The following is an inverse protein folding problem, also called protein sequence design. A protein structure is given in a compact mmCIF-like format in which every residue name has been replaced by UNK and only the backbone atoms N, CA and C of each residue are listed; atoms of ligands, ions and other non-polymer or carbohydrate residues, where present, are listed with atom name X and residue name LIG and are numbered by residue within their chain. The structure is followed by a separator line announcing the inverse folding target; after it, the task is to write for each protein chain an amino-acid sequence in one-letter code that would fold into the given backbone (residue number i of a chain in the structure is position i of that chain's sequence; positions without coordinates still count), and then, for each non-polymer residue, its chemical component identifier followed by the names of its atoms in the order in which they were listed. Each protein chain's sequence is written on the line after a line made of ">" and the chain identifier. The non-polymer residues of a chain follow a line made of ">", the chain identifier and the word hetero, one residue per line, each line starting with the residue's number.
data_IF_585499189194
#
_entry.id   IF_585499189194
#
_cell.length_a   1.000
_cell.length_b   1.000
_cell.length_c   1.000
_cell.angle_alpha   90.00
_cell.angle_beta   90.00
_cell.angle_gamma   90.00
#
_symmetry.space_group_name_H-M   'P 1'
#
loop_
_entity.id
_entity.type
_entity.pdbx_description
1 polymer ?
#
# COMPACT_ATOMS: atom_id res chain seq x y z
N UNK A 1 -1.64 14.14 6.06
CA UNK A 1 -1.37 13.61 6.99
C UNK A 1 -1.39 12.21 6.44
N UNK A 2 -0.46 11.15 6.42
CA UNK A 2 -0.87 10.35 5.46
C UNK A 2 -1.54 9.25 6.71
N UNK A 3 -2.77 8.62 6.40
CA UNK A 3 -3.43 7.61 7.22
C UNK A 3 -2.50 6.71 7.64
N UNK A 4 -2.83 6.29 8.80
CA UNK A 4 -1.81 5.58 9.50
C UNK A 4 -2.57 4.17 9.00
N UNK A 5 -1.55 2.77 9.51
CA UNK A 5 -2.38 1.67 9.70
C UNK A 5 -3.56 1.40 10.65
N UNK A 6 -4.90 1.17 9.74
CA UNK A 6 -5.95 0.89 11.20
C UNK A 6 -6.81 0.10 10.66
N UNK A 7 -6.71 -1.22 11.95
CA UNK A 7 -7.49 -2.10 12.47
C UNK A 7 -8.83 -2.19 11.78
N UNK A 8 -8.91 -3.46 10.91
CA UNK A 8 -10.17 -3.43 10.16
C UNK A 8 -11.08 -4.58 10.51
N UNK A 9 -12.34 -4.33 10.43
CA UNK A 9 -13.65 -5.47 10.94
C UNK A 9 -13.25 -6.86 9.75
N UNK A 10 -13.44 -8.19 10.17
CA UNK A 10 -13.55 -9.30 9.93
C UNK A 10 -14.97 -9.60 9.14
N UNK A 11 -16.00 -9.22 8.64
CA UNK A 11 -17.20 -9.75 8.12
C UNK A 11 -16.55 -10.84 7.54
N UNK A 12 -17.87 -11.89 7.07
CA UNK A 12 -17.59 -12.98 6.16
C UNK A 12 -17.41 -12.43 4.88
N UNK A 13 -17.61 -11.21 4.16
CA UNK A 13 -16.74 -11.46 3.11
C UNK A 13 -15.48 -11.20 3.10
N UNK A 14 -14.68 -10.39 4.15
CA UNK A 14 -13.64 -10.13 4.36
C UNK A 14 -12.73 -11.08 4.86
N UNK A 15 -13.17 -11.93 5.68
CA UNK A 15 -12.70 -13.60 5.63
C UNK A 15 -12.64 -14.33 4.48
N UNK A 16 -13.69 -14.45 3.56
CA UNK A 16 -13.58 -14.88 2.48
C UNK A 16 -12.49 -15.09 1.00
N UNK A 17 -12.49 -13.16 1.23
CA UNK A 17 -11.19 -12.54 0.69
C UNK A 17 -10.00 -13.02 1.43
N UNK A 18 -9.57 -12.94 2.75
CA UNK A 18 -8.31 -13.40 3.09
C UNK A 18 -8.28 -15.48 2.84
N UNK A 19 -9.10 -16.20 2.95
CA UNK A 19 -9.57 -17.21 2.94
C UNK A 19 -8.91 -17.66 1.44
N UNK A 20 -8.87 -16.88 0.58
CA UNK A 20 -7.94 -17.25 -0.81
C UNK A 20 -6.65 -17.61 -0.85
N UNK A 21 -6.14 -16.92 0.77
CA UNK A 21 -4.55 -17.11 0.61
C UNK A 21 -4.45 -17.67 1.27
N UNK A 22 -4.99 -18.66 1.88
CA UNK A 22 -4.69 -19.63 3.35
C UNK A 22 -4.77 -20.76 2.66
N UNK A 23 -3.97 -21.68 3.05
CA UNK A 23 -4.09 -23.45 3.42
C UNK A 23 -5.29 -24.13 4.09
N UNK A 24 -5.94 -23.36 5.07
CA UNK A 24 -7.20 -24.07 5.46
C UNK A 24 -7.62 -22.56 5.86
N UNK A 25 -9.00 -23.13 6.26
CA UNK A 25 -10.11 -21.95 6.61
C UNK A 25 -9.68 -21.31 7.82
N UNK A 26 -9.24 -20.19 8.22
CA UNK A 26 -9.25 -18.79 9.27
C UNK A 26 -10.15 -18.40 10.02
N UNK A 27 -10.44 -18.32 11.02
CA UNK A 27 -11.73 -17.99 12.23
C UNK A 27 -11.32 -16.42 11.69
N UNK A 28 -12.41 -15.35 11.96
CA UNK A 28 -11.87 -13.81 12.53
C UNK A 28 -11.01 -13.50 13.78
N UNK A 29 -11.33 -13.98 15.08
CA UNK A 29 -10.04 -14.55 15.82
C UNK A 29 -9.19 -15.10 15.90
N UNK A 30 -8.88 -15.65 14.79
CA UNK A 30 -7.20 -16.22 14.26
C UNK A 30 -6.20 -15.27 13.44
N UNK A 31 -7.11 -14.35 12.87
CA UNK A 31 -6.56 -13.23 12.38
C UNK A 31 -6.59 -11.52 12.45
N UNK A 32 -5.41 -11.00 12.20
CA UNK A 32 -5.94 -9.50 12.35
C UNK A 32 -5.54 -8.95 10.75
N UNK A 33 -6.43 -7.76 10.96
CA UNK A 33 -6.42 -7.20 9.80
C UNK A 33 -6.86 -5.73 9.69
N UNK A 34 -6.07 -5.45 8.57
CA UNK A 34 -5.70 -3.63 9.18
C UNK A 34 -5.50 -3.18 7.26
N UNK A 35 -5.87 -1.65 7.25
CA UNK A 35 -5.81 -0.69 6.33
C UNK A 35 -4.59 0.12 5.90
N UNK A 36 -4.34 0.16 5.00
CA UNK A 36 -2.82 1.18 4.91
C UNK A 36 -2.64 1.85 3.64
N UNK A 37 -2.26 3.22 3.17
CA UNK A 37 -2.07 3.62 1.97
C UNK A 37 -0.87 3.09 1.27
N UNK A 38 -0.80 2.28 0.23
CA UNK A 38 0.54 2.02 -0.52
C UNK A 38 1.32 3.35 -0.77
N UNK A 39 0.74 4.34 -1.89
CA UNK A 39 1.32 5.58 -2.60
C UNK A 39 -0.24 6.03 -3.15
N UNK A 40 0.44 7.27 -3.21
CA UNK A 40 -0.68 8.44 -4.10
C UNK A 40 0.05 8.79 -5.09
N UNK A 41 -1.00 9.63 -5.68
CA UNK A 41 -0.55 10.61 -7.25
C UNK A 41 0.48 11.84 -6.78
N UNK A 42 0.38 12.32 -5.32
CA UNK A 42 1.49 13.30 -5.11
C UNK A 42 2.62 13.26 -5.67
N UNK A 43 2.86 14.34 -5.96
CA UNK A 43 4.42 14.67 -5.94
C UNK A 43 5.46 14.51 -5.01
N UNK A 44 6.05 13.96 -4.82
CA UNK A 44 7.78 13.16 -3.92
C UNK A 44 8.46 13.97 -3.46
N UNK A 45 9.17 13.96 -2.58
CA UNK A 45 10.59 14.73 -2.96
C UNK A 45 11.50 14.97 -3.37
N UNK A 46 11.40 13.75 -4.44
CA UNK A 46 12.81 13.24 -5.65
C UNK A 46 11.59 14.65 -6.96
N UNK A 47 10.58 15.01 -6.85
CA UNK A 47 10.09 15.33 -7.70
C UNK A 47 9.48 14.34 -8.64
N UNK A 48 9.05 13.40 -8.19
CA UNK A 48 8.77 11.94 -8.74
C UNK A 48 7.12 11.95 -8.89
N UNK A 49 6.11 11.45 -9.32
CA UNK A 49 4.80 11.01 -9.21
C UNK A 49 4.32 9.67 -10.02
N UNK A 50 3.53 9.31 -9.35
CA UNK A 50 2.77 7.76 -9.80
C UNK A 50 1.99 8.67 -10.97
N UNK A 51 1.59 8.63 -12.34
CA UNK A 51 0.25 8.58 -13.05
C UNK A 51 -0.36 7.96 -12.05
N UNK A 52 -2.35 8.45 -12.78
CA UNK A 52 -3.21 7.41 -12.26
C UNK A 52 -3.56 5.97 -13.02
N UNK A 53 -2.56 6.10 -14.45
CA UNK A 53 -2.65 4.55 -14.93
C UNK A 53 -1.38 3.69 -14.49
N UNK A 54 -0.08 4.55 -13.61
CA UNK A 54 0.47 3.66 -13.02
C UNK A 54 -0.29 2.82 -11.50
N UNK A 55 -0.96 3.67 -10.16
CA UNK A 55 -1.25 3.30 -9.87
C UNK A 55 -2.80 2.00 -9.77
N UNK A 56 -3.26 2.29 -10.93
CA UNK A 56 -4.22 1.22 -11.63
C UNK A 56 -3.55 -0.01 -11.49
N UNK A 57 -1.88 -0.01 -12.41
CA UNK A 57 -1.55 -1.48 -12.56
C UNK A 57 -0.93 -1.68 -11.30
N UNK A 58 -0.62 -0.90 -10.21
CA UNK A 58 -0.25 -0.99 -8.68
C UNK A 58 -1.79 -1.96 -8.00
N UNK A 59 -2.89 -1.45 -8.22
CA UNK A 59 -3.79 -1.98 -8.01
C UNK A 59 -4.06 -3.28 -7.89
N UNK A 60 -4.23 -3.28 -9.34
CA UNK A 60 -4.08 -4.93 -9.58
C UNK A 60 -2.61 -6.04 -9.30
N UNK A 61 -1.06 -5.41 -9.43
CA UNK A 61 -0.13 -5.80 -8.78
C UNK A 61 -0.16 -6.59 -7.17
N UNK A 62 -0.47 -5.79 -6.45
CA UNK A 62 -0.45 -5.58 -4.91
C UNK A 62 -1.11 -7.03 -4.20
N UNK A 63 -2.44 -7.56 -4.56
CA UNK A 63 -2.95 -8.48 -4.20
C UNK A 63 -1.82 -10.03 -3.73
N UNK A 64 -2.11 -10.23 -3.10
CA UNK A 64 -1.12 -11.31 -2.53
C UNK A 64 0.50 -11.03 -2.54
N UNK A 65 0.92 -9.76 -2.61
CA UNK A 65 2.16 -9.44 -1.90
C UNK A 65 2.01 -9.20 -0.47
N UNK A 66 3.64 -9.80 0.28
CA UNK A 66 3.68 -9.93 1.42
C UNK A 66 4.79 -8.66 1.86
N UNK A 67 4.30 -8.03 3.21
CA UNK A 67 4.39 -6.69 3.64
C UNK A 67 6.20 -7.37 4.07
N UNK A 68 6.92 -6.47 4.15
CA UNK A 68 8.79 -7.20 4.82
C UNK A 68 9.08 -5.70 5.88
N UNK A 69 9.23 -6.00 6.50
CA UNK A 69 10.48 -5.22 7.42
C UNK A 69 11.92 -4.77 6.66
N UNK A 70 11.32 -3.50 6.91
CA UNK A 70 13.26 -2.84 6.44
C UNK A 70 13.06 -2.94 4.72
N UNK A 71 12.44 -3.48 3.93
CA UNK A 71 12.33 -4.07 2.75
C UNK A 71 13.36 -4.80 2.46
N UNK A 72 13.74 -5.39 3.50
CA UNK A 72 14.56 -7.18 3.64
C UNK A 72 13.73 -7.65 2.71
N UNK A 73 14.11 -8.67 1.74
CA UNK A 73 14.19 -9.38 1.03
C UNK A 73 14.38 -10.79 1.30
N UNK A 74 13.68 -11.27 2.51
CA UNK A 74 13.64 -12.34 3.38
C UNK A 74 12.56 -13.11 3.76
N UNK A 75 13.23 -14.55 3.44
CA UNK A 75 11.36 -15.54 4.29
C UNK A 75 11.28 -14.96 5.71
N UNK A 76 12.29 -14.77 6.49
CA UNK A 76 12.24 -14.37 7.82
C UNK A 76 11.34 -12.93 8.26
N UNK A 77 11.72 -11.91 7.13
CA UNK A 77 10.84 -10.33 7.25
C UNK A 77 9.14 -10.62 6.84
N UNK A 78 8.93 -11.12 6.32
CA UNK A 78 7.52 -11.56 6.18
C UNK A 78 6.83 -11.33 6.99
N UNK A 79 5.66 -10.50 6.64
CA UNK A 79 5.11 -10.03 8.70
C UNK A 79 3.32 -10.50 8.05
N UNK A 80 2.80 -9.58 6.80
CA UNK A 80 1.27 -9.59 6.54
C UNK A 80 1.57 -9.91 5.03
N UNK A 81 -0.05 -10.08 4.39
CA UNK A 81 -0.44 -10.46 3.41
C UNK A 81 -1.41 -8.95 2.83
N UNK A 82 -1.25 -8.34 1.60
CA UNK A 82 -2.28 -7.61 1.22
C UNK A 82 -3.46 -8.95 0.13
N UNK A 83 -4.48 -8.28 1.03
CA UNK A 83 -5.96 -9.26 0.52
C UNK A 83 -6.62 -8.72 -0.34
N UNK A 84 -6.61 -7.02 -0.10
CA UNK A 84 -7.58 -6.43 -1.37
C UNK A 84 -6.96 -5.03 -1.79
N UNK A 85 -7.37 -4.33 -2.37
CA UNK A 85 -6.66 -2.96 -2.53
C UNK A 85 -7.75 -2.07 -3.35
N UNK A 86 -7.50 -0.95 -3.13
CA UNK A 86 -8.94 -0.01 -4.06
C UNK A 86 -7.78 1.26 -4.55
N UNK A 87 -8.50 1.96 -5.38
CA UNK A 87 -8.04 3.55 -5.86
C UNK A 87 -9.34 4.49 -4.94
N UNK A 88 -8.63 5.16 -4.23
CA UNK A 88 -9.60 6.25 -3.40
C UNK A 88 -9.42 7.88 -3.85
N UNK A 89 -10.07 8.63 -4.59
CA UNK A 89 -9.92 10.03 -4.84
C UNK A 89 -10.95 10.51 -3.76
N UNK A 90 -10.33 11.76 -3.35
CA UNK A 90 -10.79 12.32 -2.82
C UNK A 90 -10.87 13.51 -2.83
N UNK A 91 -12.44 13.99 -3.32
CA UNK A 91 -13.23 15.14 -3.82
C UNK A 91 -12.52 16.76 -3.26
N UNK A 92 -12.23 17.34 -3.79
CA UNK A 92 -12.25 19.03 -3.61
C UNK A 92 -10.36 18.91 -3.07
N UNK A 93 -9.67 17.99 -2.79
CA UNK A 93 -8.19 17.90 -2.95
C UNK A 93 -7.39 17.57 -4.32
N UNK A 94 -6.65 18.85 -4.50
CA UNK A 94 -5.42 18.37 -5.25
C UNK A 94 -4.12 18.51 -5.30
N UNK A 95 -3.58 17.67 -6.11
CA UNK A 95 -2.30 17.83 -5.83
C UNK A 95 -1.26 18.56 -5.82
N UNK A 96 0.22 18.53 -5.95
CA UNK A 96 0.72 19.54 -6.42
C UNK A 96 0.90 19.92 -7.78
N UNK A 97 0.42 18.79 -8.59
CA UNK A 97 0.34 18.78 -10.15
C UNK A 97 -0.93 19.30 -10.61
N UNK A 98 -1.74 19.61 -9.95
CA UNK A 98 -3.06 20.66 -9.96
C UNK A 98 -4.11 19.21 -10.59
N UNK A 99 -3.71 17.71 -9.96
CA UNK A 99 -4.63 16.68 -10.12
C UNK A 99 -5.57 16.80 -9.28
N UNK A 100 -6.11 16.09 -9.32
CA UNK A 100 -7.06 15.29 -8.15
C UNK A 100 -6.19 14.36 -7.30
N UNK A 101 -6.45 14.72 -6.23
CA UNK A 101 -5.82 13.66 -4.90
C UNK A 101 -6.39 12.47 -5.07
N UNK A 102 -5.62 11.08 -5.53
CA UNK A 102 -6.00 9.83 -5.57
C UNK A 102 -5.00 8.63 -4.52
N UNK A 103 -4.97 7.76 -3.99
CA UNK A 103 -4.31 7.34 -3.22
C UNK A 103 -4.75 5.93 -3.71
N UNK A 104 -4.03 4.63 -3.71
CA UNK A 104 -3.69 3.62 -3.38
C UNK A 104 -4.04 3.09 -1.81
N UNK A 105 -4.73 2.20 -1.77
CA UNK A 105 -5.57 1.73 -0.59
C UNK A 105 -4.96 0.04 -0.44
N UNK A 106 -4.81 -0.17 0.88
CA UNK A 106 -4.62 -1.99 0.88
C UNK A 106 -5.20 -2.56 2.13
N UNK A 107 -5.64 -3.16 2.29
CA UNK A 107 -6.06 -4.43 2.91
C UNK A 107 -5.26 -5.47 3.47
N UNK A 108 -4.49 -5.91 4.15
CA UNK A 108 -3.37 -6.30 4.50
C UNK A 108 -4.47 -7.55 5.89
N UNK A 109 -3.30 -8.88 6.26
CA UNK A 109 -3.43 -9.77 7.38
C UNK A 109 -2.41 -10.45 7.71
N UNK A 110 -2.44 -10.64 9.04
CA UNK A 110 -1.52 -11.48 9.10
C UNK A 110 -1.95 -12.59 10.34
N UNK A 111 -1.63 -13.86 10.62
CA UNK A 111 -2.42 -14.65 11.77
C UNK A 111 -1.51 -14.32 13.05
N UNK A 112 -2.98 -14.38 14.10
CA UNK A 112 -2.65 -13.85 15.10
C UNK A 112 -1.69 -15.47 16.11
N UNK A 113 -0.65 -14.79 15.95
CA UNK A 113 0.59 -16.44 16.54
C UNK A 113 1.28 -15.40 17.46
N UNK A 114 1.87 -16.05 18.62
CA UNK A 114 2.62 -15.18 19.44
C UNK A 114 3.94 -14.72 19.02
N UNK A 115 4.50 -15.18 17.81
CA UNK A 115 5.25 -14.29 16.45
C UNK A 115 4.91 -12.88 16.43
N UNK A 116 3.74 -12.76 16.05
CA UNK A 116 2.80 -11.44 15.77
C UNK A 116 2.33 -10.78 16.65
N UNK A 117 2.65 -11.28 18.01
CA UNK A 117 1.74 -10.14 19.36
C UNK A 117 2.52 -8.75 19.17
N UNK A 118 3.57 -8.68 19.31
CA UNK A 118 4.49 -7.40 18.94
C UNK A 118 3.95 -6.82 17.99
N UNK A 119 3.95 -6.98 16.83
CA UNK A 119 3.87 -6.57 15.55
C UNK A 119 2.48 -6.03 16.13
N UNK A 120 1.33 -6.55 16.27
CA UNK A 120 -0.09 -6.21 16.42
C UNK A 120 -0.23 -5.13 17.53
N UNK A 121 1.00 -4.91 18.55
CA UNK A 121 1.18 -3.88 19.29
C UNK A 121 1.47 -2.68 18.98
N UNK A 122 2.46 -2.90 18.19
CA UNK A 122 2.92 -1.73 17.48
C UNK A 122 2.43 -1.36 16.32
N UNK A 123 1.16 -2.15 15.24
CA UNK A 123 0.12 -1.38 14.69
C UNK A 123 -0.45 -0.63 15.97
N UNK A 124 -1.49 -1.32 17.04
CA UNK A 124 -2.50 -0.87 17.36
C UNK A 124 -2.08 0.31 18.47
N UNK A 125 -0.49 0.64 18.78
CA UNK A 125 -0.06 1.44 19.75
C UNK A 125 0.12 3.15 18.53
N UNK A 126 0.21 2.93 17.47
CA UNK A 126 0.35 3.91 16.28
C UNK A 126 2.33 4.10 16.34
N UNK A 127 2.89 2.87 16.58
CA UNK A 127 4.38 2.92 16.62
C UNK A 127 4.46 2.65 14.87
N UNK A 128 4.11 1.61 14.51
CA UNK A 128 3.96 0.97 12.97
C UNK A 128 2.75 1.36 12.51
N UNK A 129 2.84 3.01 11.64
CA UNK A 129 1.72 3.52 10.88
C UNK A 129 2.10 3.77 9.74
N UNK A 130 2.86 3.32 9.09
CA UNK A 130 3.80 4.03 7.83
C UNK A 130 3.99 2.54 6.75
N UNK A 131 3.95 3.00 5.71
CA UNK A 131 4.89 1.88 4.75
C UNK A 131 5.16 2.87 3.63
N UNK A 132 6.13 1.45 2.90
CA UNK A 132 7.15 2.48 1.63
C UNK A 132 6.69 1.23 0.72
N UNK A 133 6.90 1.56 -0.39
CA UNK A 133 6.46 0.64 -1.73
C UNK A 133 7.73 0.09 -2.30
N UNK A 134 7.96 -0.99 -2.50
CA UNK A 134 9.03 -1.30 -3.12
C UNK A 134 8.52 -1.64 -4.63
N UNK A 135 9.09 -0.70 -5.75
CA UNK A 135 8.30 -1.25 -7.49
C UNK A 135 9.42 -0.77 -8.41
N UNK A 136 9.26 -1.71 -9.44
CA UNK A 136 9.90 -1.17 -10.43
C UNK A 136 9.11 -0.91 -11.59
N UNK A 137 9.31 0.54 -12.35
CA UNK A 137 8.89 0.94 -13.21
C UNK A 137 9.48 1.21 -14.65
N UNK A 138 7.95 1.10 -15.58
CA UNK A 138 8.64 0.41 -16.69
C UNK A 138 9.34 1.77 -17.47
N UNK A 139 9.15 3.00 -17.29
CA UNK A 139 9.49 4.28 -17.94
C UNK A 139 8.71 5.00 -16.87
N UNK A 140 9.77 6.33 -17.16
CA UNK A 140 9.75 7.49 -16.19
C UNK A 140 9.44 8.61 -17.34
N UNK A 141 8.52 9.44 -17.69
CA UNK A 141 8.48 10.52 -18.54
C UNK A 141 7.86 11.91 -18.18
N UNK A 142 8.96 13.33 -18.73
CA UNK A 142 8.49 14.03 -18.15
C UNK A 142 7.01 15.06 -18.13
N UNK A 143 6.63 15.42 -17.49
CA UNK A 143 5.47 15.98 -17.18
C UNK A 143 5.25 17.44 -17.74
N UNK A 144 6.43 17.60 -18.83
CA UNK A 144 6.39 19.12 -19.82
C UNK A 144 6.30 18.48 -21.08
N UNK A 145 7.02 17.52 -21.38
CA UNK A 145 6.93 17.09 -22.95
C UNK A 145 6.86 15.65 -23.18
N UNK A 146 6.86 14.92 -22.23
CA UNK A 146 6.40 13.36 -21.95
C UNK A 146 7.47 12.66 -22.46
N UNK A 147 8.43 13.24 -22.60
CA UNK A 147 9.86 12.29 -22.84
C UNK A 147 10.88 11.67 -22.02
N UNK A 148 11.11 10.38 -22.06
CA UNK A 148 11.69 9.87 -21.32
C UNK A 148 13.15 10.55 -20.73
N UNK A 149 13.83 11.23 -21.74
CA UNK A 149 14.89 12.17 -21.57
C UNK A 149 14.51 13.41 -22.48
N UNK A 150 15.22 14.04 -21.49
CA UNK A 150 14.80 15.73 -22.11
C UNK A 150 16.02 16.71 -21.13
N UNK A 151 15.40 18.38 -21.57
CA UNK A 151 16.87 19.15 -20.61
C UNK A 151 15.96 19.87 -20.05
N UNK A 152 14.90 19.23 -19.39
CA UNK A 152 14.01 19.87 -18.20
C UNK A 152 14.71 19.55 -17.27
N UNK A 153 14.47 20.08 -16.21
CA UNK A 153 15.23 19.81 -14.46
C UNK A 153 14.03 19.53 -13.66
N UNK A 154 14.01 18.50 -12.78
CA UNK A 154 13.00 18.49 -11.74
C UNK A 154 12.89 19.47 -11.34
N UNK A 155 12.01 19.61 -10.59
CA UNK A 155 11.58 20.76 -9.12
C UNK A 155 11.95 21.77 -9.84
N UNK A 156 11.62 22.69 -11.21
CA UNK A 156 12.22 23.67 -12.08
C UNK A 156 11.00 24.20 -12.63
#
# INVERSE_FOLDING_TARGET
>A
MKEGLVKQGLSAPEMGKINRYTRRAYTPEEVYAFSLVLCDNEVDRDWERFSLEALEGLRELFPGKTLLFDHERRSASQTARIYDTALETVPGKSTQAGEVYTKLTAKAYLPRTEKNREVIELIESGILKEVSVGCSMGRSVCSICGKERCGHVKGR
#
